data_IF_880697015770
#
_entry.id   IF_880697015770
#
_cell.length_a   1.000
_cell.length_b   1.000
_cell.length_c   1.000
_cell.angle_alpha   90.00
_cell.angle_beta   90.00
_cell.angle_gamma   90.00
#
_symmetry.space_group_name_H-M   'P 1'
#
loop_
_entity.id
_entity.type
_entity.pdbx_description
1 polymer ?
#
# COMPACT_ATOMS: atom_id res chain seq x y z
N UNK A 1 -13.92 0.04 15.70
CA UNK A 1 -12.60 1.15 15.82
C UNK A 1 -11.41 0.23 15.38
N UNK A 2 -10.87 0.66 14.77
CA UNK A 2 -9.16 0.07 14.25
C UNK A 2 -8.14 0.98 15.37
N UNK A 3 -7.22 -0.14 16.03
CA UNK A 3 -6.08 0.55 16.85
C UNK A 3 -4.86 0.42 16.31
N UNK A 4 -4.37 1.78 16.06
CA UNK A 4 -2.86 1.49 15.77
C UNK A 4 -1.58 1.42 16.78
N UNK A 5 -0.67 1.56 16.12
CA UNK A 5 0.56 1.16 17.43
C UNK A 5 0.25 2.18 18.68
N UNK A 6 0.30 3.39 17.89
CA UNK A 6 0.68 4.64 19.00
C UNK A 6 -0.53 4.76 19.45
N UNK A 7 -1.72 4.09 19.65
CA UNK A 7 -3.01 3.72 20.56
C UNK A 7 -3.99 4.47 20.20
N UNK A 8 -3.55 5.15 18.86
CA UNK A 8 -4.93 6.46 17.85
C UNK A 8 -5.90 5.44 17.76
N UNK A 9 -7.14 5.61 17.75
CA UNK A 9 -8.56 4.94 17.22
C UNK A 9 -8.38 5.47 15.89
N UNK A 10 -8.90 4.62 15.32
CA UNK A 10 -9.30 5.45 13.51
C UNK A 10 -10.70 4.83 13.66
N UNK A 11 -11.82 5.51 12.50
CA UNK A 11 -12.85 4.92 12.66
C UNK A 11 -13.33 4.16 11.20
N UNK A 12 -12.25 4.80 10.50
CA UNK A 12 -12.45 4.35 8.92
C UNK A 12 -10.97 3.08 8.55
N UNK A 13 -10.89 2.49 7.79
CA UNK A 13 -10.00 2.70 7.30
C UNK A 13 -8.43 3.01 6.50
N UNK A 14 -8.74 3.93 5.90
CA UNK A 14 -7.80 4.56 4.87
C UNK A 14 -7.00 5.31 6.10
N UNK A 15 -7.70 6.28 6.90
CA UNK A 15 -6.70 7.05 7.94
C UNK A 15 -5.90 6.13 9.08
N UNK A 16 -6.22 4.43 9.22
CA UNK A 16 -5.84 3.67 9.91
C UNK A 16 -4.29 3.04 9.25
N UNK A 17 -4.63 3.22 7.81
CA UNK A 17 -3.76 2.43 6.56
C UNK A 17 -2.46 3.52 6.35
N UNK A 18 -3.35 4.84 6.31
CA UNK A 18 -2.27 6.35 5.92
C UNK A 18 -1.32 6.22 7.46
N UNK A 19 -1.45 5.80 8.76
CA UNK A 19 -0.28 6.28 9.53
C UNK A 19 0.34 5.24 9.74
N UNK A 20 -0.22 3.98 9.62
CA UNK A 20 0.88 2.67 9.49
C UNK A 20 1.76 3.12 8.53
N UNK A 21 1.26 3.06 7.26
CA UNK A 21 2.60 3.63 6.50
C UNK A 21 3.26 4.58 6.43
N UNK A 22 2.88 6.06 6.83
CA UNK A 22 3.65 7.03 7.54
C UNK A 22 4.89 6.15 8.33
N UNK A 23 4.57 5.50 9.16
CA UNK A 23 5.35 4.73 10.58
C UNK A 23 7.03 3.91 10.25
N UNK A 24 6.28 3.32 8.73
CA UNK A 24 6.81 2.34 8.03
C UNK A 24 6.81 1.20 8.61
N UNK A 25 5.43 0.90 8.78
CA UNK A 25 4.74 -0.68 9.76
C UNK A 25 3.66 -1.01 8.61
N UNK A 26 3.93 -0.72 7.15
CA UNK A 26 3.19 -1.88 6.26
C UNK A 26 2.92 -3.36 6.27
N UNK A 27 4.21 -4.06 7.02
CA UNK A 27 3.69 -5.65 7.22
C UNK A 27 3.19 -5.46 8.59
N UNK A 28 2.36 -4.75 9.35
CA UNK A 28 1.47 -4.88 10.21
C UNK A 28 0.32 -4.43 9.98
N UNK A 29 0.21 -4.12 8.40
CA UNK A 29 -1.55 -4.07 7.68
C UNK A 29 -1.69 -5.04 6.44
N UNK A 30 -0.71 -5.72 5.80
CA UNK A 30 -0.20 -6.91 4.85
C UNK A 30 -1.15 -7.71 5.63
N UNK A 31 -2.09 -8.61 4.26
CA UNK A 31 -3.05 -9.50 4.77
C UNK A 31 -1.77 -10.48 4.84
N UNK A 32 -1.67 -11.65 6.13
CA UNK A 32 -0.87 -12.90 6.42
C UNK A 32 -0.76 -13.88 5.72
N UNK A 33 -1.52 -13.94 4.74
CA UNK A 33 -1.19 -15.14 3.76
C UNK A 33 -0.30 -14.50 2.45
N UNK A 34 -0.57 -13.24 2.11
CA UNK A 34 0.13 -12.33 1.27
C UNK A 34 1.76 -12.55 2.25
N UNK A 35 2.12 -12.00 3.52
CA UNK A 35 3.53 -12.58 4.14
C UNK A 35 3.79 -13.92 4.59
N UNK A 36 2.64 -14.81 4.07
CA UNK A 36 3.63 -16.35 4.44
C UNK A 36 3.89 -16.97 2.82
N UNK A 37 3.09 -16.24 1.58
CA UNK A 37 3.57 -16.63 0.43
C UNK A 37 4.90 -15.69 -0.33
N UNK A 38 5.28 -14.34 0.33
CA UNK A 38 6.43 -13.67 -0.16
C UNK A 38 7.88 -14.32 0.36
N UNK A 39 7.55 -15.16 1.16
CA UNK A 39 9.10 -15.60 1.86
C UNK A 39 9.98 -14.97 1.88
N UNK A 40 10.13 -13.74 2.47
CA UNK A 40 11.28 -12.66 2.70
C UNK A 40 12.25 -12.18 1.28
N UNK A 41 11.52 -12.02 0.28
CA UNK A 41 11.98 -11.79 -1.42
C UNK A 41 11.77 -10.26 -1.46
N UNK A 42 12.98 -9.65 -0.93
CA UNK A 42 13.04 -7.97 -1.42
C UNK A 42 12.42 -7.37 -2.15
N UNK A 43 12.35 -8.42 -3.73
CA UNK A 43 11.93 -7.59 -4.40
C UNK A 43 10.23 -7.36 -4.08
N UNK A 44 9.56 -8.37 -3.88
CA UNK A 44 8.14 -8.22 -3.77
C UNK A 44 8.03 -7.48 -2.29
N UNK A 45 8.67 -7.67 -1.72
CA UNK A 45 8.51 -6.55 -1.06
C UNK A 45 8.32 -4.71 -1.33
N UNK A 46 9.36 -4.17 -2.30
CA UNK A 46 8.88 -3.32 -2.98
C UNK A 46 7.79 -3.07 -3.36
N UNK A 47 7.78 -4.15 -4.50
CA UNK A 47 6.06 -4.18 -5.04
C UNK A 47 5.02 -3.64 -4.22
N UNK A 48 4.60 -4.79 -2.77
CA UNK A 48 4.03 -4.29 -2.00
C UNK A 48 3.57 -2.72 -1.32
N UNK A 49 4.69 -2.25 -1.19
CA UNK A 49 4.67 -0.67 -1.10
C UNK A 49 4.53 0.13 -2.11
N UNK A 50 5.47 -0.38 -3.39
CA UNK A 50 4.43 0.68 -4.57
C UNK A 50 2.95 0.41 -4.96
N UNK A 51 2.23 -0.41 -4.40
CA UNK A 51 0.86 -1.05 -4.48
C UNK A 51 0.06 -0.12 -3.40
N UNK A 52 0.51 -0.33 -2.17
CA UNK A 52 0.06 0.93 -1.18
C UNK A 52 0.10 2.01 -1.60
N UNK A 53 1.19 2.97 -2.01
CA UNK A 53 1.02 4.26 -2.34
C UNK A 53 0.42 4.21 -3.33
N UNK A 54 0.45 3.73 -4.60
CA UNK A 54 -0.48 3.94 -5.81
C UNK A 54 -2.02 3.95 -5.20
N UNK A 55 -2.57 2.75 -3.94
CA UNK A 55 -3.67 2.29 -3.49
C UNK A 55 -4.20 3.78 -2.43
N UNK A 56 -3.08 4.19 -1.98
CA UNK A 56 -3.26 5.46 -0.87
C UNK A 56 -3.39 7.05 -2.05
N UNK A 57 -2.34 7.28 -2.62
CA UNK A 57 -3.16 8.13 -3.67
C UNK A 57 -4.54 8.66 -4.32
N UNK A 58 -4.77 7.11 -4.93
CA UNK A 58 -6.48 6.75 -5.53
C UNK A 58 -7.23 7.23 -4.48
N UNK A 59 -6.61 7.03 -3.17
CA UNK A 59 -7.63 7.47 -1.95
C UNK A 59 -7.65 9.25 -1.79
N UNK A 60 -6.87 9.87 -1.73
CA UNK A 60 -6.48 11.34 -1.67
C UNK A 60 -8.28 12.39 -1.49
N UNK A 61 -7.97 12.86 -0.19
CA UNK A 61 -9.22 14.09 -0.53
C UNK A 61 -9.45 14.58 -0.96
N UNK A 62 -8.67 15.49 -1.69
CA UNK A 62 -8.79 16.27 -3.04
C UNK A 62 -8.56 15.51 -4.49
N UNK A 63 -9.96 15.84 -5.19
CA UNK A 63 -9.95 14.95 -6.21
C UNK A 63 -8.86 15.26 -7.14
N UNK A 64 -7.86 16.32 -7.40
CA UNK A 64 -6.98 16.91 -8.17
C UNK A 64 -5.89 16.10 -7.95
N UNK A 65 -5.83 15.57 -6.52
CA UNK A 65 -4.47 14.91 -6.15
C UNK A 65 -4.45 13.20 -6.35
N UNK A 66 -5.22 12.77 -6.85
CA UNK A 66 -5.99 11.17 -7.55
C UNK A 66 -5.82 11.07 -9.21
N UNK A 67 -5.04 10.36 -9.20
CA UNK A 67 -4.73 9.63 -10.26
C UNK A 67 -6.01 9.71 -11.87
N UNK A 68 -5.79 9.88 -12.70
CA UNK A 68 -6.73 9.79 -13.75
C UNK A 68 -6.76 7.94 -13.39
N UNK A 69 -7.49 6.73 -13.80
CA UNK A 69 -7.90 5.22 -13.93
C UNK A 69 -7.52 4.69 -14.89
N UNK A 70 -6.71 5.38 -15.68
CA UNK A 70 -6.10 4.84 -17.00
C UNK A 70 -4.75 5.45 -16.27
N UNK A 71 -4.25 6.09 -16.20
CA UNK A 71 -2.43 5.95 -15.21
C UNK A 71 -2.15 5.08 -13.74
N UNK A 72 -3.44 4.96 -13.16
CA UNK A 72 -3.59 4.26 -12.03
C UNK A 72 -3.36 2.70 -13.02
N UNK A 73 -3.91 2.54 -14.20
CA UNK A 73 -3.77 1.43 -14.98
C UNK A 73 -2.52 0.85 -15.22
N UNK A 74 -2.19 1.95 -16.23
CA UNK A 74 -0.16 1.75 -16.35
C UNK A 74 0.70 1.70 -15.27
N UNK A 75 0.20 2.45 -13.98
CA UNK A 75 0.94 2.26 -12.41
C UNK A 75 1.10 0.65 -12.04
N UNK A 76 -0.50 -0.01 -12.22
CA UNK A 76 -0.45 -1.05 -12.10
C UNK A 76 0.67 -2.10 -12.98
N UNK A 77 0.49 -2.19 -13.82
CA UNK A 77 1.55 -2.63 -14.76
C UNK A 77 2.58 -2.99 -14.65
N UNK A 78 2.80 -1.79 -14.50
CA UNK A 78 4.27 -1.00 -14.31
C UNK A 78 5.05 -2.18 -13.22
N UNK A 79 4.44 -1.86 -11.63
CA UNK A 79 4.59 -2.39 -10.40
C UNK A 79 4.58 -4.00 -10.30
N UNK A 80 3.79 -4.65 -11.75
CA UNK A 80 3.36 -5.80 -11.36
C UNK A 80 5.04 -6.52 -12.60
N UNK A 81 5.43 -6.06 -13.31
CA UNK A 81 6.56 -5.96 -14.50
C UNK A 81 8.06 -5.93 -13.73
N UNK A 82 8.07 -5.59 -12.73
CA UNK A 82 9.23 -5.10 -11.97
C UNK A 82 10.28 -6.21 -11.56
N UNK A 83 9.43 -7.70 -11.95
CA UNK A 83 10.28 -8.71 -11.28
C UNK A 83 10.95 -9.44 -12.78
N UNK A 84 9.86 -8.97 -13.61
CA UNK A 84 10.36 -9.83 -15.37
C UNK A 84 11.85 -9.47 -15.94
N UNK A 85 12.17 -8.16 -15.27
CA UNK A 85 13.81 -7.90 -15.57
C UNK A 85 15.12 -8.38 -14.65
N UNK A 86 14.78 -9.52 -13.65
CA UNK A 86 15.71 -9.84 -13.17
C UNK A 86 16.04 -10.99 -13.82
#
# INVERSE_FOLDING_TARGET
MLRNQAGEYHEHIIPYVKSHASGGQVQTIMDPKISMEVGGAEPIHQQLHDFLALALLCNEDKSEERPDMIDVAKELVRIENFISSG
#
